data_IF_098861318036
#
_entry.id   IF_098861318036
#
_cell.length_a   1.000
_cell.length_b   1.000
_cell.length_c   1.000
_cell.angle_alpha   90.00
_cell.angle_beta   90.00
_cell.angle_gamma   90.00
#
_symmetry.space_group_name_H-M   'P 1'
#
loop_
_entity.id
_entity.type
_entity.pdbx_description
1 polymer ?
#
# COMPACT_ATOMS: atom_id res chain seq x y z
N UNK A 1 2.59 6.45 16.70
CA UNK A 1 2.26 4.86 16.46
C UNK A 1 2.75 5.30 14.64
N UNK A 2 1.81 6.18 13.85
CA UNK A 2 2.06 6.67 12.53
C UNK A 2 3.64 6.34 12.54
N UNK A 3 4.23 7.39 12.77
CA UNK A 3 5.88 7.84 12.28
C UNK A 3 6.79 6.31 12.57
N UNK A 4 6.26 4.95 13.47
CA UNK A 4 6.91 4.01 14.24
C UNK A 4 6.75 2.89 12.64
N UNK A 5 4.99 3.03 12.24
CA UNK A 5 4.47 2.55 10.78
C UNK A 5 5.45 2.95 10.09
N UNK A 6 5.77 3.72 9.45
CA UNK A 6 6.20 4.60 8.29
C UNK A 6 7.73 3.97 8.15
N UNK A 7 8.37 4.26 9.25
CA UNK A 7 9.83 3.56 9.80
C UNK A 7 9.95 2.37 9.35
N UNK A 8 8.96 1.38 10.17
CA UNK A 8 9.18 0.52 9.78
C UNK A 8 9.02 -0.36 7.63
N UNK A 9 8.02 0.42 6.71
CA UNK A 9 7.82 0.14 5.67
C UNK A 9 9.12 0.54 5.09
N UNK A 10 9.46 1.99 5.39
CA UNK A 10 10.71 2.02 4.80
C UNK A 10 11.96 1.21 4.80
N UNK A 11 12.01 0.32 5.74
CA UNK A 11 13.46 -0.41 5.91
C UNK A 11 12.85 -1.65 5.89
N UNK A 12 11.25 -2.38 5.57
CA UNK A 12 11.07 -3.29 5.13
C UNK A 12 11.63 -3.66 4.13
N UNK A 13 12.28 -5.32 3.77
CA UNK A 13 12.66 -5.80 2.74
C UNK A 13 11.72 -5.75 1.47
N UNK A 14 11.76 -5.83 0.26
CA UNK A 14 10.72 -5.82 -0.60
C UNK A 14 9.95 -7.34 -1.11
N UNK A 15 10.74 -8.40 -0.58
CA UNK A 15 10.39 -9.59 -0.35
C UNK A 15 9.62 -9.61 0.53
N UNK A 16 9.56 -9.17 1.55
CA UNK A 16 8.36 -9.43 2.38
C UNK A 16 6.86 -8.85 2.49
N UNK A 17 7.06 -7.71 1.50
CA UNK A 17 6.07 -6.97 1.27
C UNK A 17 5.37 -7.56 0.07
N UNK A 18 6.59 -7.89 -0.91
CA UNK A 18 5.98 -9.02 -1.80
C UNK A 18 5.11 -10.38 -1.63
N UNK A 19 5.49 -11.03 -0.75
CA UNK A 19 4.84 -12.38 0.42
C UNK A 19 3.91 -11.39 0.91
N UNK A 20 3.47 -10.27 1.76
CA UNK A 20 2.56 -9.94 2.08
C UNK A 20 1.30 -10.20 1.61
N UNK A 21 1.79 -9.38 0.32
CA UNK A 21 0.52 -9.58 -1.18
C UNK A 21 0.05 -10.83 -1.54
N UNK A 22 0.91 -11.48 -1.78
CA UNK A 22 1.04 -13.10 -2.37
C UNK A 22 -0.03 -13.64 -0.84
N UNK A 23 0.45 -13.33 0.12
CA UNK A 23 -0.79 -14.37 1.24
C UNK A 23 -2.36 -13.74 1.20
N UNK A 24 -2.52 -12.23 0.85
CA UNK A 24 -3.36 -11.95 0.41
C UNK A 24 -4.41 -12.10 -0.62
N UNK A 25 -3.40 -13.04 -1.00
CA UNK A 25 -4.05 -13.30 -3.16
C UNK A 25 -4.13 -12.42 -3.81
N UNK A 26 -2.89 -11.37 -4.01
CA UNK A 26 -2.90 -10.39 -4.73
C UNK A 26 -1.43 -10.25 -5.46
N UNK A 27 -1.50 -10.86 -6.83
CA UNK A 27 -0.65 -11.36 -7.43
C UNK A 27 -0.20 -10.29 -8.32
N UNK A 28 0.73 -9.56 -7.81
CA UNK A 28 1.29 -7.88 -8.77
C UNK A 28 2.39 -8.69 -9.63
N UNK A 29 2.46 -8.06 -10.98
CA UNK A 29 3.58 -7.91 -12.17
C UNK A 29 4.68 -7.23 -11.41
N UNK A 30 5.96 -7.46 -11.93
CA UNK A 30 6.84 -7.10 -11.47
C UNK A 30 7.00 -5.35 -11.77
N UNK A 31 6.15 -4.37 -12.67
CA UNK A 31 5.61 -3.35 -13.09
C UNK A 31 4.44 -2.77 -11.60
N UNK A 32 3.78 -3.91 -11.70
CA UNK A 32 2.71 -3.17 -10.58
C UNK A 32 3.78 -3.14 -9.12
N UNK A 33 4.44 -4.19 -8.50
CA UNK A 33 5.24 -4.22 -7.08
C UNK A 33 6.09 -3.48 -7.41
N UNK A 34 6.97 -3.09 -8.98
CA UNK A 34 7.45 -1.81 -8.64
C UNK A 34 7.08 -0.42 -8.27
N UNK A 35 5.77 -0.04 -8.39
CA UNK A 35 5.09 1.19 -8.18
C UNK A 35 4.73 0.85 -6.81
N UNK A 36 4.28 -0.24 -5.86
CA UNK A 36 4.25 -0.04 -4.70
C UNK A 36 5.68 0.33 -3.86
N UNK A 37 6.55 -0.80 -4.34
CA UNK A 37 8.13 -0.25 -3.54
C UNK A 37 8.18 1.47 -3.85
N UNK A 38 7.74 1.95 -4.82
CA UNK A 38 7.78 3.66 -5.36
C UNK A 38 7.21 4.16 -4.26
N UNK A 39 5.68 3.82 -4.32
CA UNK A 39 4.95 4.59 -3.06
C UNK A 39 5.66 4.64 -1.88
N UNK A 40 6.18 3.19 -1.12
CA UNK A 40 6.45 3.44 -0.03
C UNK A 40 7.84 4.37 0.28
N UNK A 41 8.22 4.37 -0.96
CA UNK A 41 9.84 5.04 -0.56
C UNK A 41 9.58 6.72 -0.84
N UNK A 42 8.25 6.87 -1.89
CA UNK A 42 8.07 8.17 -2.00
C UNK A 42 7.10 9.09 -1.46
N UNK A 43 5.84 7.92 -1.16
CA UNK A 43 4.54 9.23 -1.04
C UNK A 43 3.72 8.81 0.04
N UNK A 44 4.59 7.23 1.06
CA UNK A 44 4.55 7.10 2.26
C UNK A 44 3.48 7.95 3.20
N UNK A 45 4.42 9.05 2.87
CA UNK A 45 3.61 10.28 4.08
C UNK A 45 2.59 10.12 3.47
N UNK A 46 1.81 10.80 2.27
CA UNK A 46 0.50 10.86 2.02
C UNK A 46 -0.77 10.33 3.12
N UNK A 47 -0.14 9.15 3.49
CA UNK A 47 -1.19 8.19 4.16
C UNK A 47 -1.35 9.30 5.57
N UNK A 48 -0.56 9.91 6.06
CA UNK A 48 -0.99 11.09 7.42
C UNK A 48 -1.83 11.92 6.76
N UNK A 49 -2.27 12.31 5.69
CA UNK A 49 -3.19 13.40 4.87
C UNK A 49 -4.30 12.84 4.00
N UNK A 50 -4.98 11.54 4.92
CA UNK A 50 -5.80 10.45 4.17
C UNK A 50 -7.11 11.99 3.48
N UNK A 51 -7.17 12.88 3.58
CA UNK A 51 -8.02 14.00 3.29
C UNK A 51 -7.89 14.20 1.73
N UNK A 52 -6.54 14.12 1.57
CA UNK A 52 -5.39 14.28 0.26
C UNK A 52 -5.63 13.05 -0.68
N UNK A 53 -5.65 12.27 0.09
CA UNK A 53 -4.87 10.48 -0.57
C UNK A 53 -6.13 10.53 -1.25
N UNK A 54 -5.70 9.67 -2.69
CA UNK A 54 -6.90 10.00 -3.43
C UNK A 54 -6.18 7.98 -4.30
N UNK A 55 -6.38 7.19 -3.77
CA UNK A 55 -6.44 5.52 -3.95
C UNK A 55 -6.68 5.33 -5.27
N UNK A 56 -7.61 5.83 -6.10
CA UNK A 56 -8.41 5.92 -7.62
C UNK A 56 -7.05 6.20 -8.63
N UNK A 57 -6.54 7.58 -7.91
CA UNK A 57 -4.88 7.85 -8.92
C UNK A 57 -4.34 6.69 -9.75
N UNK A 58 -4.21 5.81 -8.45
CA UNK A 58 -3.28 4.86 -8.92
C UNK A 58 -3.85 3.42 -9.83
N UNK A 59 -5.24 3.93 -10.38
CA UNK A 59 -6.07 2.64 -11.12
C UNK A 59 -5.34 2.45 -12.08
N UNK A 60 -4.52 2.93 -13.04
CA UNK A 60 -3.64 3.39 -13.99
C UNK A 60 -2.25 2.30 -13.93
N UNK A 61 -1.79 2.08 -12.72
CA UNK A 61 -0.80 1.30 -12.40
C UNK A 61 -0.90 -0.24 -12.56
N UNK A 62 -2.28 -0.62 -12.32
CA UNK A 62 -2.53 -2.03 -11.92
C UNK A 62 -3.55 -2.70 -12.68
N UNK A 63 -3.49 -3.86 -12.97
CA UNK A 63 -4.80 -4.24 -13.51
C UNK A 63 -6.04 -4.56 -12.89
N UNK A 64 -6.81 -4.73 -12.90
CA UNK A 64 -8.51 -4.09 -12.96
C UNK A 64 -8.65 -5.02 -11.83
N UNK A 65 -8.22 -6.51 -11.55
CA UNK A 65 -8.50 -7.48 -10.55
C UNK A 65 -7.59 -7.24 -9.37
N UNK A 66 -6.22 -6.73 -9.59
CA UNK A 66 -5.23 -6.35 -8.64
C UNK A 66 -5.84 -4.75 -7.81
N UNK A 67 -6.40 -3.82 -9.10
CA UNK A 67 -6.51 -2.82 -8.14
C UNK A 67 -8.04 -2.99 -7.48
N UNK A 68 -8.90 -4.06 -7.82
CA UNK A 68 -9.95 -4.07 -7.02
C UNK A 68 -9.64 -4.19 -5.60
N UNK A 69 -8.23 -5.57 -5.49
CA UNK A 69 -8.16 -6.39 -4.32
C UNK A 69 -7.47 -5.29 -3.46
N UNK A 70 -6.43 -4.45 -3.95
CA UNK A 70 -5.70 -3.60 -3.94
C UNK A 70 -5.96 -2.60 -2.87
N UNK A 71 -7.52 -1.75 -3.40
CA UNK A 71 -8.61 -0.58 -2.79
C UNK A 71 -9.20 -1.70 -1.63
N UNK A 72 -9.30 -3.06 -2.07
CA UNK A 72 -10.37 -3.44 -0.29
C UNK A 72 -9.27 -3.62 0.92
N UNK A 73 -8.17 -4.20 0.35
CA UNK A 73 -6.96 -4.14 1.42
C UNK A 73 -6.69 -2.46 2.23
N UNK A 74 -6.66 -1.60 1.14
CA UNK A 74 -6.24 -0.02 1.38
C UNK A 74 -7.33 0.47 2.56
N UNK A 75 -8.44 -0.16 2.45
CA UNK A 75 -10.21 0.39 3.46
C UNK A 75 -9.66 -0.65 4.40
N UNK A 76 -9.53 -1.66 4.28
CA UNK A 76 -9.54 -2.70 5.51
C UNK A 76 -8.42 -2.45 6.45
N UNK A 77 -6.97 -1.72 6.14
CA UNK A 77 -5.84 -0.77 6.57
C UNK A 77 -6.46 -0.16 7.31
N UNK A 78 -6.93 0.91 6.71
CA UNK A 78 -7.93 2.34 6.90
C UNK A 78 -8.47 1.86 8.32
N UNK A 79 -9.39 0.96 8.08
CA UNK A 79 -10.00 0.88 9.34
C UNK A 79 -10.03 0.07 10.75
N UNK A 80 -8.50 -0.45 10.56
CA UNK A 80 -7.40 -0.72 11.58
C UNK A 80 -6.97 -0.07 11.95
N UNK A 81 -6.47 0.81 11.35
CA UNK A 81 -4.97 1.79 11.92
C UNK A 81 -5.70 2.96 12.64
N UNK A 82 -7.04 3.03 12.07
CA UNK A 82 -7.60 4.80 12.40
C UNK A 82 -7.69 4.95 14.11
N UNK A 83 -8.09 3.62 14.73
CA UNK A 83 -7.62 3.71 16.06
C UNK A 83 -6.38 3.99 17.02
N UNK A 84 -5.33 4.55 16.04
CA UNK A 84 -3.91 4.69 15.99
C UNK A 84 -3.48 5.61 15.62
N UNK A 85 -4.55 6.53 14.63
CA UNK A 85 -4.43 8.01 13.89
C UNK A 85 -4.95 8.78 15.36
#
# INVERSE_FOLDING_TARGET
MKNMIINYLHNVNPDTIKNYFINEGIYLSDDEFNHIINFIHNDLELINHLEDFNIDSYQKYFNETNFIKLKNLYHEVLIKYQHYL
#
